data_IF_963728469637
#
_entry.id   IF_963728469637
#
_cell.length_a   1.000
_cell.length_b   1.000
_cell.length_c   1.000
_cell.angle_alpha   90.00
_cell.angle_beta   90.00
_cell.angle_gamma   90.00
#
_symmetry.space_group_name_H-M   'P 1'
#
loop_
_entity.id
_entity.type
_entity.pdbx_description
1 polymer ?
#
# COMPACT_ATOMS: atom_id res chain seq x y z
N UNK A 1 22.89 -10.28 3.48
CA UNK A 1 23.40 -9.01 3.60
C UNK A 1 23.41 -8.42 5.44
N UNK A 2 24.59 -7.64 6.25
CA UNK A 2 23.93 -7.36 7.29
C UNK A 2 23.05 -6.26 7.10
N UNK A 3 22.06 -6.10 7.86
CA UNK A 3 21.11 -5.08 8.16
C UNK A 3 22.16 -3.91 9.36
N UNK A 4 21.75 -2.84 9.07
CA UNK A 4 21.79 -1.78 10.36
C UNK A 4 21.10 -1.55 11.40
N UNK A 5 19.32 -1.98 10.33
CA UNK A 5 18.19 -1.32 11.19
C UNK A 5 17.07 -2.53 11.21
N UNK A 6 16.80 -2.84 12.57
CA UNK A 6 15.74 -3.72 12.65
C UNK A 6 14.46 -3.02 13.08
N UNK A 7 12.95 -3.72 12.75
CA UNK A 7 11.77 -2.61 12.96
C UNK A 7 11.07 -4.13 13.64
N UNK A 8 10.61 -3.95 14.43
CA UNK A 8 9.49 -4.37 14.90
C UNK A 8 7.96 -4.31 14.29
N UNK A 9 7.41 -5.27 14.31
CA UNK A 9 5.92 -5.44 13.59
C UNK A 9 4.62 -5.80 14.55
N UNK A 10 3.82 -5.69 14.09
CA UNK A 10 2.47 -6.04 14.79
C UNK A 10 1.55 -6.55 13.78
N UNK A 11 1.27 -7.28 13.56
CA UNK A 11 0.73 -8.66 12.79
C UNK A 11 -0.49 -9.31 12.87
N UNK A 12 -1.29 -9.87 12.13
CA UNK A 12 -2.30 -11.05 12.20
C UNK A 12 -1.56 -12.48 12.43
N UNK A 13 -2.27 -13.49 12.70
CA UNK A 13 -2.00 -14.54 12.61
C UNK A 13 -1.37 -15.28 11.49
N UNK A 14 -1.72 -14.59 10.49
CA UNK A 14 -0.87 -14.46 9.11
C UNK A 14 0.06 -14.48 8.51
N UNK A 15 1.12 -13.82 9.76
CA UNK A 15 1.65 -13.31 9.62
C UNK A 15 3.08 -14.36 9.59
N UNK A 16 3.43 -15.61 10.14
CA UNK A 16 4.65 -16.28 9.84
C UNK A 16 4.37 -17.08 8.80
N UNK A 17 3.15 -16.94 8.04
CA UNK A 17 3.20 -17.79 6.51
C UNK A 17 3.52 -16.43 5.66
N UNK A 18 3.10 -15.33 6.03
CA UNK A 18 3.95 -14.17 5.16
C UNK A 18 5.38 -14.17 5.13
N UNK A 19 6.27 -14.57 6.06
CA UNK A 19 7.32 -14.26 6.02
C UNK A 19 8.18 -15.37 5.03
N UNK A 20 7.65 -16.54 4.83
CA UNK A 20 7.64 -17.87 4.20
C UNK A 20 7.53 -16.68 2.09
N UNK A 21 6.05 -16.36 2.13
CA UNK A 21 5.67 -16.35 1.35
C UNK A 21 6.23 -14.62 0.65
N UNK A 22 6.37 -13.82 0.98
CA UNK A 22 7.06 -12.63 0.73
C UNK A 22 8.12 -12.61 0.88
N UNK A 23 9.12 -12.37 -0.79
CA UNK A 23 10.21 -12.46 -1.45
C UNK A 23 10.84 -11.37 -2.14
N UNK A 24 11.81 -10.87 -1.78
CA UNK A 24 12.92 -10.27 -2.48
C UNK A 24 13.36 -9.52 -1.38
N UNK A 25 14.26 -8.36 -1.39
CA UNK A 25 14.78 -7.79 -0.78
C UNK A 25 14.52 -6.36 0.32
N UNK A 26 13.21 -5.65 -0.52
CA UNK A 26 12.80 -4.70 -0.28
C UNK A 26 12.48 -4.43 1.59
N UNK A 27 12.01 -5.47 1.57
CA UNK A 27 11.08 -5.52 2.96
C UNK A 27 11.45 -7.22 3.13
N UNK A 28 12.08 -7.41 4.31
CA UNK A 28 12.36 -8.50 4.88
C UNK A 28 11.65 -8.88 5.97
N UNK A 29 10.99 -10.09 6.55
CA UNK A 29 9.72 -9.95 7.26
C UNK A 29 10.23 -11.42 7.87
N UNK A 30 10.35 -11.24 9.04
CA UNK A 30 10.83 -12.69 10.05
C UNK A 30 10.17 -12.36 11.34
N UNK A 31 10.30 -13.85 12.28
CA UNK A 31 9.16 -13.77 13.30
C UNK A 31 10.45 -14.81 14.06
N UNK A 32 10.63 -14.62 15.50
CA UNK A 32 10.45 -15.73 16.57
C UNK A 32 9.88 -16.39 17.30
N UNK A 33 9.33 -18.01 17.61
CA UNK A 33 8.87 -17.91 18.52
C UNK A 33 9.56 -18.76 19.49
N UNK A 34 8.95 -18.82 20.72
CA UNK A 34 10.02 -18.90 22.04
C UNK A 34 9.18 -18.79 22.96
N UNK A 35 10.10 -18.98 24.30
CA UNK A 35 8.91 -19.31 25.84
C UNK A 35 8.49 -18.04 25.97
N UNK A 36 8.42 -16.77 25.60
CA UNK A 36 8.43 -15.65 25.63
C UNK A 36 6.58 -15.32 24.61
N UNK A 37 6.76 -16.11 23.46
CA UNK A 37 5.84 -15.85 22.93
C UNK A 37 6.22 -15.67 21.15
N UNK A 38 5.42 -15.34 20.64
CA UNK A 38 5.80 -14.94 19.17
C UNK A 38 6.06 -13.64 18.73
N UNK A 39 7.01 -13.05 18.31
CA UNK A 39 8.15 -12.06 18.13
C UNK A 39 7.64 -11.83 16.77
N UNK A 40 7.37 -10.51 16.12
CA UNK A 40 7.05 -10.00 14.47
C UNK A 40 8.55 -8.89 14.24
N UNK A 41 9.22 -9.36 13.61
CA UNK A 41 10.39 -7.95 13.35
C UNK A 41 10.56 -8.19 11.66
N UNK A 42 11.20 -7.03 11.24
CA UNK A 42 11.71 -7.19 9.76
C UNK A 42 12.96 -5.81 9.64
N UNK A 43 13.23 -6.15 8.16
CA UNK A 43 14.45 -5.61 7.59
C UNK A 43 14.24 -4.52 6.50
N UNK A 44 14.53 -3.83 5.75
CA UNK A 44 14.79 -3.06 4.64
C UNK A 44 16.17 -2.70 4.44
N UNK A 45 16.74 -2.98 3.49
CA UNK A 45 17.56 -2.10 2.76
C UNK A 45 17.79 -0.66 2.28
N UNK A 46 16.76 -0.66 2.00
CA UNK A 46 16.21 1.14 2.21
C UNK A 46 16.37 1.81 2.81
N UNK A 47 16.83 1.37 4.27
CA UNK A 47 16.92 2.37 5.48
C UNK A 47 17.87 2.01 6.13
N UNK A 48 18.97 1.21 5.01
CA UNK A 48 20.58 1.10 5.98
C UNK A 48 21.32 2.05 5.29
N UNK A 49 21.39 3.07 4.42
CA UNK A 49 21.80 4.30 4.17
C UNK A 49 21.43 5.19 4.97
N UNK A 50 20.44 5.24 5.92
CA UNK A 50 19.90 6.59 6.50
C UNK A 50 20.98 6.43 7.43
N UNK A 51 21.08 7.49 8.61
CA UNK A 51 21.67 7.98 9.64
C UNK A 51 20.99 8.53 10.91
N UNK A 52 20.18 9.04 10.14
CA UNK A 52 18.89 10.00 10.99
C UNK A 52 17.82 9.13 11.46
N UNK A 53 17.45 9.16 12.60
CA UNK A 53 16.15 8.27 13.01
C UNK A 53 15.09 9.00 12.47
N UNK A 54 14.58 10.00 12.13
CA UNK A 54 13.60 10.60 11.63
C UNK A 54 13.39 10.50 10.34
N UNK A 55 14.49 10.14 9.57
CA UNK A 55 14.35 9.86 8.11
C UNK A 55 13.91 8.48 8.10
N UNK A 56 14.86 7.31 9.02
CA UNK A 56 14.29 5.80 8.80
C UNK A 56 12.28 5.71 9.35
N UNK A 57 12.37 6.59 10.68
CA UNK A 57 10.88 6.63 10.68
C UNK A 57 9.51 6.91 9.46
N UNK A 58 10.31 7.68 9.10
CA UNK A 58 9.53 8.57 8.05
C UNK A 58 9.62 7.16 6.64
N UNK A 59 10.46 6.81 6.52
CA UNK A 59 10.85 5.55 5.32
C UNK A 59 10.21 4.60 5.56
N UNK A 60 10.65 3.98 6.35
CA UNK A 60 9.58 2.87 7.37
C UNK A 60 7.97 3.09 7.50
N UNK A 61 7.51 4.37 7.62
CA UNK A 61 5.86 4.23 7.70
C UNK A 61 5.77 4.62 5.55
N UNK A 62 5.95 4.57 5.34
CA UNK A 62 5.65 4.67 3.64
C UNK A 62 6.07 3.77 3.13
N UNK A 63 6.82 2.66 3.52
CA UNK A 63 7.18 0.68 3.11
C UNK A 63 5.78 0.16 3.90
N UNK A 64 5.90 0.83 4.85
CA UNK A 64 4.20 0.17 5.65
C UNK A 64 3.35 0.10 4.82
N UNK A 65 2.90 1.54 4.37
CA UNK A 65 1.70 1.66 3.79
C UNK A 65 1.70 1.14 2.25
N UNK A 66 2.91 0.84 1.47
CA UNK A 66 3.44 -0.03 0.67
C UNK A 66 2.92 -1.58 0.79
N UNK A 67 3.23 -1.46 1.72
CA UNK A 67 3.39 -3.24 2.18
C UNK A 67 1.98 -3.28 2.40
N UNK A 68 1.23 -2.81 3.05
CA UNK A 68 0.04 -2.59 3.12
C UNK A 68 -0.97 -2.48 1.87
N UNK A 69 -1.25 -1.55 1.13
CA UNK A 69 -1.35 -1.88 -0.31
C UNK A 69 -1.15 -2.62 -1.14
N UNK A 70 0.01 -3.21 -0.86
CA UNK A 70 0.16 -4.68 -2.02
C UNK A 70 -0.67 -5.92 -1.44
N UNK A 71 -0.54 -6.05 0.06
CA UNK A 71 -0.73 -7.39 0.58
C UNK A 71 -2.50 -7.22 0.34
N UNK A 72 -3.13 -5.90 0.54
CA UNK A 72 -5.00 -5.87 0.52
C UNK A 72 -5.28 -6.09 -1.23
N UNK A 73 -4.12 -5.87 -1.99
CA UNK A 73 -4.90 -5.53 -3.29
C UNK A 73 -4.54 -7.27 -3.88
N UNK A 74 -3.79 -7.64 -3.41
CA UNK A 74 -3.05 -9.32 -3.48
C UNK A 74 -4.31 -10.58 -2.57
N UNK A 75 -5.02 -9.58 -1.80
CA UNK A 75 -6.15 -10.60 -1.57
C UNK A 75 -7.53 -10.29 -1.38
N UNK A 76 -7.49 -9.73 -2.76
CA UNK A 76 -8.98 -9.56 -3.45
C UNK A 76 -10.52 -9.41 -2.10
N UNK A 77 -10.15 -8.42 -1.31
CA UNK A 77 -10.93 -7.59 -0.69
C UNK A 77 -11.67 -8.71 0.57
N UNK A 78 -10.66 -9.51 0.91
CA UNK A 78 -10.74 -10.46 2.59
C UNK A 78 -10.03 -8.59 3.64
N UNK A 79 -10.81 -9.05 4.16
CA UNK A 79 -10.41 -8.45 5.36
C UNK A 79 -9.26 -8.67 5.94
N UNK A 80 -8.04 -8.23 5.56
CA UNK A 80 -6.86 -8.67 6.46
C UNK A 80 -6.29 -7.07 7.34
N UNK A 81 -6.06 -7.69 8.88
CA UNK A 81 -5.36 -7.29 9.92
C UNK A 81 -4.15 -6.38 9.42
N UNK A 82 -4.29 -4.86 8.90
CA UNK A 82 -3.18 -4.08 8.65
C UNK A 82 -1.46 -4.34 9.24
N UNK A 83 -0.87 -4.65 8.93
CA UNK A 83 0.59 -4.67 9.49
C UNK A 83 1.10 -3.21 9.76
N UNK A 84 1.79 -3.00 11.31
CA UNK A 84 2.07 -1.99 11.68
C UNK A 84 3.38 -2.32 12.00
N UNK A 85 3.95 -1.15 11.44
CA UNK A 85 5.79 -1.01 12.22
C UNK A 85 5.96 -0.08 13.14
N UNK A 86 6.10 -0.37 14.74
CA UNK A 86 6.14 0.36 15.69
C UNK A 86 7.33 0.86 15.83
N UNK A 87 8.15 0.21 16.29
CA UNK A 87 9.55 0.79 16.57
C UNK A 87 10.97 0.10 15.90
N UNK A 88 11.90 0.82 15.89
CA UNK A 88 13.14 0.32 14.91
C UNK A 88 14.35 1.05 16.01
N UNK A 89 15.27 -0.15 15.66
CA UNK A 89 16.56 -0.15 16.90
C UNK A 89 18.14 -0.87 15.68
N UNK A 90 18.99 -0.29 15.81
CA UNK A 90 20.20 -0.46 15.41
C UNK A 90 20.19 -2.08 15.78
N UNK A 91 21.04 -2.91 15.11
CA UNK A 91 21.24 -4.14 14.72
C UNK A 91 22.28 -5.02 15.75
N UNK A 92 23.17 -3.81 16.21
CA UNK A 92 23.96 -3.68 17.05
C UNK A 92 23.52 -3.48 18.50
N UNK A 93 22.52 -3.33 18.78
CA UNK A 93 22.00 -2.15 20.19
C UNK A 93 22.12 -0.79 20.00
N UNK A 94 21.44 -0.34 21.11
CA UNK A 94 21.68 1.64 21.16
C UNK A 94 20.21 2.09 21.42
N UNK A 95 20.14 2.97 19.78
CA UNK A 95 19.10 3.99 19.35
C UNK A 95 18.43 3.56 19.01
N UNK A 96 17.29 3.76 19.36
CA UNK A 96 15.76 3.30 19.51
C UNK A 96 14.83 4.37 18.99
N UNK A 97 14.02 4.29 17.65
CA UNK A 97 12.81 5.28 17.39
C UNK A 97 11.77 4.26 17.61
N UNK A 98 10.55 5.05 17.51
CA UNK A 98 9.26 5.07 17.22
C UNK A 98 8.97 5.18 15.71
N UNK A 99 8.14 4.41 14.83
CA UNK A 99 7.61 4.39 13.71
C UNK A 99 6.13 6.10 13.41
N UNK A 100 6.88 6.74 13.01
CA UNK A 100 6.05 8.05 13.12
C UNK A 100 6.60 8.68 11.81
N UNK A 101 5.27 9.23 10.86
CA UNK A 101 5.98 10.61 10.12
C UNK A 101 4.59 11.25 9.72
N UNK A 102 5.52 12.76 9.96
CA UNK A 102 3.96 14.02 9.60
C UNK A 102 3.51 13.75 7.64
N UNK A 103 4.32 13.16 7.38
CA UNK A 103 4.08 12.99 6.00
C UNK A 103 5.07 12.00 5.40
N UNK A 104 4.33 11.16 4.02
CA UNK A 104 4.82 10.18 3.18
C UNK A 104 5.83 10.92 2.07
N UNK A 105 6.38 9.75 2.64
CA UNK A 105 8.21 10.17 1.44
C UNK A 105 7.37 9.04 0.64
N UNK A 106 6.84 9.63 -0.76
CA UNK A 106 6.40 9.44 -2.05
C UNK A 106 7.54 8.27 -2.93
N UNK A 107 8.63 8.16 -2.54
CA UNK A 107 9.95 7.25 -3.23
C UNK A 107 10.79 6.81 -1.94
N UNK A 108 10.25 6.37 -0.54
CA UNK A 108 10.59 5.51 -0.70
C UNK A 108 11.82 4.26 -0.18
N UNK A 109 12.47 4.02 -1.17
CA UNK A 109 13.09 3.20 -2.30
C UNK A 109 14.35 3.93 -2.20
N UNK A 110 15.56 3.46 -1.55
CA UNK A 110 17.19 3.32 -2.09
C UNK A 110 17.09 2.78 -3.75
N UNK A 111 17.40 3.34 -4.33
CA UNK A 111 17.24 2.82 -5.82
C UNK A 111 18.96 2.33 -6.19
N UNK A 112 19.82 2.47 -5.19
CA UNK A 112 21.30 1.45 -5.12
C UNK A 112 21.28 0.17 -6.13
N UNK A 113 21.99 -0.36 -6.75
CA UNK A 113 21.77 -1.82 -7.59
C UNK A 113 22.33 -2.75 -6.98
N UNK A 114 22.91 -2.66 -6.14
CA UNK A 114 23.36 -3.61 -4.81
C UNK A 114 22.31 -4.00 -4.27
N UNK A 115 20.83 -3.44 -4.30
CA UNK A 115 19.76 -4.02 -3.75
C UNK A 115 19.24 -4.99 -4.08
N UNK A 116 19.11 -5.22 -5.58
CA UNK A 116 18.70 -6.42 -6.36
C UNK A 116 19.53 -6.77 -7.00
N UNK A 117 20.97 -6.99 -6.92
CA UNK A 117 22.08 -7.90 -7.49
C UNK A 117 22.15 -8.92 -6.55
N UNK A 118 21.85 -10.06 -7.80
CA UNK A 118 22.65 -11.42 -6.88
C UNK A 118 21.38 -11.76 -6.23
N UNK A 119 20.50 -11.63 -6.15
CA UNK A 119 19.13 -12.36 -5.57
C UNK A 119 19.17 -13.40 -6.15
N UNK A 120 18.47 -14.36 -5.05
CA UNK A 120 18.81 -15.97 -5.37
C UNK A 120 17.19 -16.16 -5.63
N UNK A 121 17.54 -17.78 -6.66
CA UNK A 121 15.94 -17.66 -7.41
C UNK A 121 14.34 -17.97 -6.46
N UNK A 122 15.34 -18.51 -5.35
CA UNK A 122 13.90 -18.95 -3.99
C UNK A 122 13.89 -17.47 -3.50
N UNK A 123 14.53 -16.35 -3.98
CA UNK A 123 14.55 -14.74 -3.15
C UNK A 123 14.04 -14.05 -5.05
N UNK A 124 12.96 -14.53 -5.58
CA UNK A 124 12.28 -13.92 -6.91
C UNK A 124 10.96 -12.65 -6.21
N UNK A 125 11.31 -11.64 -6.55
CA UNK A 125 9.47 -11.01 -5.87
C UNK A 125 8.66 -11.64 -6.93
N UNK A 126 8.51 -12.46 -7.76
CA UNK A 126 7.90 -12.80 -8.97
C UNK A 126 7.29 -14.07 -8.79
N UNK A 127 7.64 -14.45 -7.47
CA UNK A 127 6.89 -15.64 -7.24
C UNK A 127 5.95 -15.15 -5.59
N UNK A 128 5.36 -13.74 -5.64
CA UNK A 128 4.01 -14.19 -5.10
C UNK A 128 3.61 -12.48 -5.47
N UNK A 129 2.43 -12.27 -5.60
CA UNK A 129 1.73 -11.00 -6.11
C UNK A 129 2.21 -9.70 -5.42
N UNK A 130 1.66 -9.94 -3.72
CA UNK A 130 2.23 -8.92 -2.80
C UNK A 130 3.85 -8.37 -3.22
N UNK A 131 4.96 -9.26 -3.32
CA UNK A 131 6.34 -9.35 -3.21
C UNK A 131 7.03 -8.52 -5.02
N UNK A 132 5.76 -8.86 -5.58
CA UNK A 132 5.90 -8.46 -7.06
C UNK A 132 5.59 -6.87 -7.37
N UNK A 133 4.82 -6.12 -6.89
CA UNK A 133 3.83 -5.36 -6.71
C UNK A 133 4.47 -4.50 -5.48
N UNK A 134 5.30 -4.47 -4.39
CA UNK A 134 6.48 -3.81 -4.15
C UNK A 134 7.39 -3.77 -4.92
N UNK A 135 7.97 -4.72 -5.29
CA UNK A 135 8.46 -4.36 -6.41
C UNK A 135 9.13 -3.94 -7.30
N UNK A 136 8.02 -3.72 -7.99
CA UNK A 136 7.75 -3.19 -9.34
C UNK A 136 7.37 -1.40 -9.13
N UNK A 137 6.91 -1.12 -8.15
CA UNK A 137 6.50 -0.34 -7.51
C UNK A 137 8.10 0.84 -7.48
N UNK A 138 9.05 0.34 -6.70
CA UNK A 138 9.83 1.14 -7.23
C UNK A 138 10.57 2.05 -8.25
N UNK A 139 9.97 1.42 -9.33
CA UNK A 139 9.95 2.51 -10.55
C UNK A 139 9.03 2.53 -12.03
N UNK A 140 7.73 2.24 -10.81
CA UNK A 140 6.17 2.09 -11.39
C UNK A 140 5.46 3.29 -10.55
N UNK A 141 5.96 4.34 -10.80
CA UNK A 141 5.15 5.46 -9.98
C UNK A 141 3.41 5.60 -10.17
N UNK A 142 2.98 5.17 -10.87
CA UNK A 142 1.39 4.99 -10.76
C UNK A 142 0.58 3.86 -10.17
N UNK A 143 1.80 2.66 -10.22
CA UNK A 143 1.42 1.38 -9.55
C UNK A 143 1.77 1.88 -7.62
N UNK A 144 2.82 2.37 -7.78
CA UNK A 144 3.45 3.42 -6.21
C UNK A 144 2.13 3.83 -5.51
N UNK A 145 1.82 4.98 -6.56
CA UNK A 145 0.58 5.67 -5.80
C UNK A 145 -0.47 5.17 -5.29
N UNK A 146 -1.47 4.11 -6.79
CA UNK A 146 -1.82 3.03 -6.39
C UNK A 146 -1.92 2.29 -4.55
N UNK A 147 -0.83 1.92 -4.60
CA UNK A 147 -0.34 0.97 -3.85
C UNK A 147 -0.75 2.06 -2.25
N UNK A 148 -0.10 3.49 -2.28
CA UNK A 148 -0.19 3.92 -0.84
C UNK A 148 -1.40 4.21 -1.36
N UNK A 149 -2.29 4.57 -1.71
CA UNK A 149 -4.15 4.66 -1.52
C UNK A 149 -4.55 3.65 -0.84
N UNK A 150 -4.62 2.65 -1.79
CA UNK A 150 -4.65 0.98 -0.55
C UNK A 150 -4.60 1.02 0.38
N UNK A 151 -3.24 1.06 0.74
CA UNK A 151 -2.55 0.80 1.96
C UNK A 151 -3.05 1.98 3.28
N UNK A 152 -3.38 2.94 2.77
CA UNK A 152 -4.28 4.11 3.80
C UNK A 152 -5.64 3.81 4.04
N UNK A 153 -6.55 2.88 3.56
CA UNK A 153 -7.83 2.28 3.87
C UNK A 153 -7.40 1.95 5.55
N UNK A 154 -8.34 2.81 6.54
CA UNK A 154 -8.04 2.44 8.00
C UNK A 154 -9.42 2.76 8.41
N UNK A 155 -9.92 1.55 9.24
CA UNK A 155 -11.17 1.47 9.74
C UNK A 155 -11.54 1.90 11.50
N UNK A 156 -9.97 2.28 11.71
CA UNK A 156 -9.90 1.87 13.65
C UNK A 156 -10.67 2.74 14.29
N UNK A 157 -10.92 4.29 14.02
CA UNK A 157 -11.63 4.77 14.51
C UNK A 157 -12.27 6.21 13.25
N UNK A 158 -13.45 6.94 13.94
CA UNK A 158 -14.71 7.47 12.98
C UNK A 158 -13.65 7.92 12.11
N UNK A 159 -12.51 8.81 12.40
CA UNK A 159 -11.75 10.08 11.68
C UNK A 159 -11.33 9.23 10.17
N UNK A 160 -10.87 8.30 10.40
CA UNK A 160 -10.16 7.57 9.62
C UNK A 160 -10.98 6.61 8.79
N UNK A 161 -12.39 6.41 8.68
CA UNK A 161 -13.70 5.81 8.33
C UNK A 161 -13.76 6.88 7.52
N UNK A 162 -14.06 8.34 7.75
CA UNK A 162 -14.59 9.91 7.12
C UNK A 162 -13.51 9.57 5.88
N UNK A 163 -11.88 9.33 6.41
CA UNK A 163 -10.50 9.71 5.50
C UNK A 163 -10.88 8.30 4.29
N UNK A 164 -11.23 7.50 4.68
CA UNK A 164 -11.47 5.77 4.37
C UNK A 164 -12.53 6.06 2.86
N UNK A 165 -13.76 7.27 3.32
CA UNK A 165 -14.61 7.07 2.22
C UNK A 165 -13.62 7.95 0.92
N UNK A 166 -13.10 8.99 1.67
CA UNK A 166 -12.34 9.93 0.36
C UNK A 166 -11.12 8.69 -0.42
N UNK A 167 -10.39 8.08 0.34
CA UNK A 167 -9.80 7.43 -0.20
C UNK A 167 -9.46 6.51 -1.38
N UNK A 168 -11.16 5.65 -0.86
CA UNK A 168 -12.00 4.80 -1.65
C UNK A 168 -12.27 5.78 -3.35
N UNK A 169 -12.90 6.78 -2.96
CA UNK A 169 -13.03 7.60 -4.22
C UNK A 169 -11.85 8.02 -5.46
N UNK A 170 -10.55 8.41 -4.21
CA UNK A 170 -9.35 8.70 -5.49
C UNK A 170 -9.10 7.25 -6.04
N UNK A 171 -8.81 6.12 -5.40
CA UNK A 171 -8.63 4.63 -5.37
C UNK A 171 -9.41 4.24 -6.74
N UNK A 172 -10.39 4.55 -7.09
CA UNK A 172 -11.98 4.58 -8.41
C UNK A 172 -11.12 5.77 -9.39
N UNK A 173 -10.84 6.87 -9.44
CA UNK A 173 -10.32 8.05 -9.84
C UNK A 173 -8.90 7.47 -10.55
N UNK A 174 -8.52 7.12 -9.79
CA UNK A 174 -6.87 6.83 -10.57
C UNK A 174 -6.80 5.43 -11.68
N UNK A 175 -7.68 4.08 -10.91
CA UNK A 175 -7.71 3.40 -11.14
C UNK A 175 -8.53 3.40 -13.17
N UNK A 176 -9.68 4.28 -12.75
CA UNK A 176 -10.19 4.76 -14.74
C UNK A 176 -9.24 5.35 -15.08
N UNK A 177 -8.55 6.52 -14.28
CA UNK A 177 -7.28 7.42 -15.37
C UNK A 177 -6.14 6.32 -15.91
N UNK A 178 -5.34 5.22 -15.20
CA UNK A 178 -4.63 5.04 -15.80
C UNK A 178 -5.34 3.80 -16.63
N UNK A 179 -6.21 3.47 -16.28
CA UNK A 179 -7.30 2.37 -17.36
C UNK A 179 -7.22 2.91 -18.58
N UNK A 180 -7.41 3.89 -18.77
CA UNK A 180 -7.90 5.00 -20.08
C UNK A 180 -6.23 4.84 -20.47
N UNK A 181 -5.14 5.57 -19.70
CA UNK A 181 -4.11 5.75 -20.37
C UNK A 181 -3.27 4.87 -20.75
N UNK A 182 -3.44 3.24 -20.66
CA UNK A 182 -3.01 2.57 -21.27
C UNK A 182 -4.20 1.63 -21.91
N UNK A 183 -4.69 1.61 -22.12
CA UNK A 183 -6.37 1.21 -23.09
C UNK A 183 -6.46 0.39 -22.47
N UNK A 184 -6.47 -0.24 -20.75
CA UNK A 184 -6.91 -1.21 -19.94
C UNK A 184 -8.91 -1.70 -20.50
N UNK A 185 -9.23 -2.72 -20.26
CA UNK A 185 -10.19 -2.77 -20.02
C UNK A 185 -11.54 -2.76 -18.80
N UNK A 186 -11.72 -1.23 -18.43
CA UNK A 186 -11.98 -0.60 -17.63
C UNK A 186 -13.13 -1.62 -16.74
N UNK A 187 -14.09 -1.52 -17.81
CA UNK A 187 -15.41 -2.26 -17.78
C UNK A 187 -15.52 -3.41 -17.07
N UNK A 188 -14.63 -4.27 -17.44
CA UNK A 188 -14.54 -5.43 -17.16
C UNK A 188 -13.72 -5.31 -15.70
N UNK A 189 -13.68 -4.56 -15.03
CA UNK A 189 -12.82 -4.52 -13.72
C UNK A 189 -13.82 -5.12 -12.58
N UNK A 190 -15.19 -4.30 -12.65
CA UNK A 190 -15.86 -4.23 -11.94
C UNK A 190 -17.37 -4.32 -12.29
N UNK A 191 -18.70 -4.50 -11.60
CA UNK A 191 -20.22 -4.04 -12.07
C UNK A 191 -20.16 -2.82 -12.18
N UNK A 192 -21.01 -2.38 -13.26
CA UNK A 192 -20.50 -1.11 -13.40
C UNK A 192 -21.80 -0.10 -12.92
N UNK A 193 -23.03 -1.26 -12.30
CA UNK A 193 -24.43 -0.53 -11.75
C UNK A 193 -23.72 -0.09 -10.14
N UNK A 194 -22.80 -0.94 -9.86
CA UNK A 194 -22.04 -1.39 -7.98
C UNK A 194 -21.02 -0.06 -8.29
N UNK A 195 -20.45 0.19 -9.35
CA UNK A 195 -19.52 1.53 -9.43
C UNK A 195 -20.69 2.84 -9.41
N UNK A 196 -21.43 2.98 -9.86
CA UNK A 196 -22.71 3.66 -10.12
C UNK A 196 -23.34 3.95 -8.47
N UNK A 197 -23.75 2.87 -7.86
CA UNK A 197 -24.28 3.01 -6.27
C UNK A 197 -22.89 3.56 -5.56
N UNK A 198 -21.48 3.15 -5.61
CA UNK A 198 -20.87 3.61 -5.17
C UNK A 198 -20.37 4.96 -5.04
N UNK A 199 -20.36 5.73 -6.35
CA UNK A 199 -19.83 6.61 -6.62
C UNK A 199 -21.27 7.74 -6.36
N UNK A 200 -22.48 7.26 -6.54
CA UNK A 200 -23.77 7.87 -5.86
C UNK A 200 -23.84 8.30 -4.61
N UNK A 201 -23.59 7.27 -3.76
CA UNK A 201 -23.29 7.69 -2.41
C UNK A 201 -22.44 8.17 -2.09
N UNK A 202 -20.91 8.73 -2.46
CA UNK A 202 -19.82 9.42 -2.03
C UNK A 202 -20.19 11.00 -2.37
N UNK A 203 -21.63 11.24 -3.27
CA UNK A 203 -21.25 12.05 -4.45
C UNK A 203 -22.54 13.10 -3.11
N UNK A 204 -23.05 11.97 -2.33
CA UNK A 204 -24.65 12.92 -1.49
C UNK A 204 -24.32 12.90 -0.62
N UNK A 205 -24.47 13.87 0.28
CA UNK A 205 -24.21 14.28 1.86
C UNK A 205 -25.19 13.50 2.43
N UNK A 206 -26.66 13.64 1.91
CA UNK A 206 -27.83 13.35 2.84
C UNK A 206 -27.63 11.69 2.81
N UNK A 207 -26.99 10.69 2.46
CA UNK A 207 -26.53 9.34 2.22
C UNK A 207 -25.95 8.89 3.22
N UNK A 208 -24.43 9.34 2.90
CA UNK A 208 -23.35 9.76 3.89
C UNK A 208 -23.14 10.32 5.00
N UNK A 209 -23.90 11.60 5.33
CA UNK A 209 -23.56 12.05 5.80
C UNK A 209 -21.69 13.33 5.99
N UNK A 210 -21.20 13.18 6.70
CA UNK A 210 -19.93 13.79 6.85
C UNK A 210 -18.67 12.69 6.23
N UNK A 211 -19.17 11.55 6.19
CA UNK A 211 -18.62 10.85 5.02
C UNK A 211 -18.65 10.79 3.95
N UNK A 212 -19.76 12.04 3.43
CA UNK A 212 -19.72 12.20 1.71
C UNK A 212 -18.14 12.78 1.42
N UNK A 213 -17.91 12.73 -0.13
CA UNK A 213 -16.56 13.63 -0.66
C UNK A 213 -17.25 14.76 -0.83
N UNK A 214 -18.36 15.14 -1.00
CA UNK A 214 -19.16 16.43 -0.94
C UNK A 214 -20.16 16.54 -0.23
N UNK A 215 -20.03 18.40 0.13
CA UNK A 215 -21.00 19.06 1.03
C UNK A 215 -22.36 18.75 0.58
N UNK A 216 -23.13 19.42 1.11
CA UNK A 216 -24.65 19.26 0.42
C UNK A 216 -24.89 19.87 -0.77
N UNK A 217 -25.19 18.91 -1.41
CA UNK A 217 -26.44 19.18 -3.33
C UNK A 217 -27.44 18.54 -3.37
N UNK A 218 -27.80 19.73 -3.90
CA UNK A 218 -29.56 19.50 -4.18
C UNK A 218 -29.80 18.07 -4.59
N UNK A 219 -28.56 17.62 -4.96
CA UNK A 219 -29.04 16.22 -6.09
C UNK A 219 -30.14 14.85 -5.37
N UNK A 220 -31.29 15.05 -5.96
CA UNK A 220 -32.35 13.73 -5.19
C UNK A 220 -31.03 12.61 -5.53
N UNK A 221 -31.25 11.63 -4.23
CA UNK A 221 -30.60 10.37 -3.86
C UNK A 221 -30.77 9.42 -4.75
N UNK A 222 -30.42 8.29 -5.62
CA UNK A 222 -30.46 7.00 -6.15
C UNK A 222 -31.67 6.31 -5.23
N UNK A 223 -32.31 5.04 -5.55
CA UNK A 223 -32.77 4.34 -4.91
C UNK A 223 -31.93 3.11 -4.60
N UNK A 224 -31.02 2.83 -4.92
CA UNK A 224 -29.82 2.31 -3.94
C UNK A 224 -28.69 3.00 -4.61
N UNK A 225 -27.58 2.57 -3.20
CA UNK A 225 -26.86 3.01 -2.83
C UNK A 225 -25.69 2.42 -1.80
N UNK A 226 -24.59 2.38 -2.13
CA UNK A 226 -23.74 1.49 -0.90
C UNK A 226 -22.86 2.74 0.12
N UNK A 227 -23.99 2.03 1.39
CA UNK A 227 -23.67 2.84 2.18
C UNK A 227 -22.83 1.99 3.91
N UNK A 228 -22.53 0.58 3.66
CA UNK A 228 -21.61 -0.18 4.58
C UNK A 228 -20.21 0.02 3.86
N UNK A 229 -19.80 0.57 4.83
CA UNK A 229 -17.77 0.67 4.43
C UNK A 229 -17.35 -0.39 3.93
N UNK A 230 -17.57 -1.73 4.86
CA UNK A 230 -16.97 -2.86 4.42
C UNK A 230 -17.41 -3.59 2.65
N UNK A 231 -18.47 -2.51 2.98
CA UNK A 231 -19.42 -3.36 1.11
C UNK A 231 -18.17 -2.47 -0.25
N UNK A 232 -18.08 -1.26 0.02
CA UNK A 232 -17.56 -0.38 -0.27
C UNK A 232 -15.92 -0.79 -0.47
N UNK A 233 -15.13 -0.79 0.37
CA UNK A 233 -14.06 -1.08 0.55
C UNK A 233 -13.72 -2.16 -0.62
N UNK A 234 -14.70 -3.63 -0.22
CA UNK A 234 -14.18 -4.66 -0.87
C UNK A 234 -14.72 -4.57 -2.38
N UNK A 235 -15.41 -3.57 -2.85
CA UNK A 235 -15.60 -3.17 -4.66
C UNK A 235 -14.59 -2.59 -4.90
N UNK A 236 -13.85 -1.55 -4.29
CA UNK A 236 -12.80 -0.88 -4.79
C UNK A 236 -11.40 -2.04 -4.61
N UNK A 237 -11.36 -2.65 -3.27
CA UNK A 237 -10.22 -3.44 -3.45
C UNK A 237 -10.31 -4.38 -4.69
N UNK A 238 -11.53 -4.81 -4.93
CA UNK A 238 -11.58 -6.38 -5.97
C UNK A 238 -11.21 -5.18 -7.61
N UNK A 239 -11.92 -4.29 -7.97
CA UNK A 239 -11.84 -3.38 -8.84
C UNK A 239 -9.96 -2.96 -9.45
N UNK A 240 -9.19 -2.89 -7.73
CA UNK A 240 -8.04 -2.63 -8.04
C UNK A 240 -7.07 -3.70 -7.97
N UNK A 241 -7.44 -5.16 -7.68
CA UNK A 241 -7.07 -6.27 -7.97
C UNK A 241 -6.95 -6.55 -9.65
N UNK A 242 -8.32 -6.32 -9.98
CA UNK A 242 -8.74 -6.51 -11.50
C UNK A 242 -7.51 -5.51 -12.60
N UNK A 243 -7.47 -4.29 -12.01
CA UNK A 243 -6.58 -3.14 -12.56
C UNK A 243 -5.10 -3.83 -12.55
N UNK A 244 -4.63 -4.56 -11.07
CA UNK A 244 -3.49 -4.60 -11.70
C UNK A 244 -2.90 -5.46 -12.21
N UNK A 245 -3.91 -7.04 -12.44
CA UNK A 245 -3.86 -7.95 -12.71
C UNK A 245 -3.17 -7.72 -14.50
N UNK A 246 -4.21 -6.77 -14.85
CA UNK A 246 -4.66 -6.36 -16.65
C UNK A 246 -3.31 -5.60 -16.48
N UNK A 247 -3.46 -4.64 -15.90
CA UNK A 247 -1.82 -3.72 -16.06
C UNK A 247 -0.43 -4.03 -15.50
N UNK A 248 -0.41 -5.57 -14.77
CA UNK A 248 1.15 -5.98 -14.99
C UNK A 248 1.85 -6.63 -16.17
N UNK A 249 0.49 -7.17 -16.85
CA UNK A 249 0.19 -8.30 -18.21
C UNK A 249 0.07 -7.18 -18.93
N UNK A 250 -0.01 -6.39 -19.46
CA UNK A 250 -0.10 -5.38 -20.75
C UNK A 250 1.26 -4.24 -20.41
N UNK A 251 1.39 -4.12 -19.49
CA UNK A 251 2.11 -2.78 -19.03
C UNK A 251 3.83 -3.47 -18.45
N UNK A 252 4.46 -3.13 -19.32
CA UNK A 252 6.23 -3.90 -19.84
C UNK A 252 6.52 -3.02 -18.31
N UNK A 253 7.60 -4.15 -17.86
CA UNK A 253 8.25 -3.55 -16.72
C UNK A 253 9.90 -2.47 -17.31
N UNK A 254 9.60 -1.57 -17.13
CA UNK A 254 10.84 -0.43 -17.72
C UNK A 254 11.61 0.08 -16.79
N UNK A 255 12.77 -0.50 -16.30
CA UNK A 255 13.88 -0.58 -14.95
C UNK A 255 14.19 1.08 -15.70
N UNK A 256 14.19 1.67 -16.50
CA UNK A 256 14.77 3.06 -16.95
C UNK A 256 14.36 4.19 -16.89
N UNK A 257 13.02 4.26 -16.48
CA UNK A 257 12.14 5.29 -16.69
C UNK A 257 12.55 5.78 -14.96
N UNK A 258 13.31 6.39 -14.92
CA UNK A 258 13.42 6.95 -13.68
C UNK A 258 13.30 8.61 -13.79
N UNK A 259 12.38 8.96 -12.59
CA UNK A 259 11.51 10.10 -12.49
C UNK A 259 12.88 11.05 -12.48
N UNK A 260 12.78 12.39 -13.23
CA UNK A 260 14.14 13.51 -13.05
C UNK A 260 13.76 13.54 -11.43
N UNK A 261 15.09 13.57 -10.83
CA UNK A 261 15.78 13.82 -9.64
C UNK A 261 15.69 15.79 -9.31
N UNK A 262 14.65 16.29 -10.27
CA UNK A 262 15.06 17.83 -10.76
C UNK A 262 14.14 18.23 -10.08
N UNK A 263 13.06 17.77 -8.63
CA UNK A 263 12.38 19.00 -8.22
C UNK A 263 11.73 19.03 -6.82
N UNK A 264 12.58 18.71 -6.14
CA UNK A 264 13.00 17.85 -4.63
C UNK A 264 14.03 18.95 -4.18
N UNK A 265 13.81 20.61 -4.68
CA UNK A 265 14.56 21.76 -4.16
C UNK A 265 13.81 22.78 -4.24
N UNK A 266 13.41 23.68 -2.93
CA UNK A 266 12.24 24.62 -2.85
C UNK A 266 10.93 23.77 -2.91
N UNK A 267 9.89 23.90 -1.75
CA UNK A 267 10.25 25.76 -0.69
C UNK A 267 9.97 24.72 0.67
#
# INVERSE_FOLDING_TARGET
>A
MSHKWEFSVSAGSYYPSLTQSFRGNDISLAYEDDHLGMQFYGYSSHIDCLSDPSQVAKRLYSLQILLNGALRISSGGVNMMPITFGAFALCDGGCRGSVYADSIEECPFDLSPSIDEGLPSWNDPKSSLPSLLLNRSKHDEKLRGLLFLVGMISTNSANERVLTWSTLYKILDSVKHYSSEFSLPYDSFADKDRINEFTAACNNMSILGINARHGASGNKPPKRVITDLAEAIELIVSLSESFVREYLARVPFNKSKHPDTASCVGV
#
